data_IF_161753923861
#
_entry.id   IF_161753923861
#
_cell.length_a   1.000
_cell.length_b   1.000
_cell.length_c   1.000
_cell.angle_alpha   90.00
_cell.angle_beta   90.00
_cell.angle_gamma   90.00
#
_symmetry.space_group_name_H-M   'P 1'
#
loop_
_entity.id
_entity.type
_entity.pdbx_description
1 polymer ?
#
# COMPACT_ATOMS: atom_id res chain seq x y z
N UNK A 1 -59.19 46.63 -27.55
CA UNK A 1 -59.77 45.89 -27.64
C UNK A 1 -59.09 44.40 -28.52
N UNK A 2 -58.18 43.53 -27.70
CA UNK A 2 -57.68 42.26 -28.53
C UNK A 2 -56.35 42.74 -28.71
N UNK A 3 -55.50 41.94 -28.91
CA UNK A 3 -54.90 40.61 -27.79
C UNK A 3 -53.27 40.60 -28.40
N UNK A 4 -52.44 39.66 -28.28
CA UNK A 4 -50.92 39.12 -28.69
C UNK A 4 -50.78 39.36 -30.01
N UNK A 5 -48.66 39.77 -29.40
CA UNK A 5 -47.94 40.03 -30.55
C UNK A 5 -46.59 39.89 -29.93
N UNK A 6 -46.30 38.35 -29.90
CA UNK A 6 -44.90 37.72 -29.62
C UNK A 6 -45.15 36.55 -30.28
N UNK A 7 -43.92 36.04 -30.80
CA UNK A 7 -42.38 36.24 -31.43
C UNK A 7 -41.85 36.38 -32.20
N UNK A 8 -40.79 37.14 -32.63
CA UNK A 8 -39.59 36.22 -33.80
C UNK A 8 -37.92 36.17 -33.33
N UNK A 9 -37.92 35.79 -32.06
CA UNK A 9 -36.45 35.63 -31.89
C UNK A 9 -35.69 34.17 -32.13
N UNK A 10 -36.01 34.27 -33.55
CA UNK A 10 -35.64 32.71 -34.20
C UNK A 10 -34.12 33.10 -34.93
N UNK A 11 -33.19 32.18 -34.68
CA UNK A 11 -31.74 32.75 -35.42
C UNK A 11 -30.88 33.83 -34.54
N UNK A 12 -29.95 32.86 -33.66
CA UNK A 12 -28.96 32.44 -33.64
C UNK A 12 -28.23 31.73 -32.63
N UNK A 13 -27.80 30.85 -32.55
CA UNK A 13 -26.05 30.11 -32.01
C UNK A 13 -26.71 30.79 -30.07
N UNK A 14 -26.61 29.97 -29.26
CA UNK A 14 -26.18 29.75 -27.97
C UNK A 14 -25.29 28.50 -27.35
N UNK A 15 -24.50 28.57 -27.14
CA UNK A 15 -23.49 26.84 -27.18
C UNK A 15 -24.74 26.35 -26.29
N UNK A 16 -25.01 25.04 -26.29
CA UNK A 16 -25.27 24.50 -25.17
C UNK A 16 -23.93 23.96 -24.26
N UNK A 17 -23.92 24.05 -23.68
CA UNK A 17 -23.37 23.86 -22.24
C UNK A 17 -22.89 22.24 -21.81
N UNK A 18 -21.96 21.36 -22.04
CA UNK A 18 -21.53 20.19 -22.12
C UNK A 18 -21.31 20.53 -20.68
N UNK A 19 -22.09 18.73 -19.71
CA UNK A 19 -22.10 18.85 -18.55
C UNK A 19 -20.98 18.14 -18.68
N UNK A 20 -19.76 18.90 -18.04
CA UNK A 20 -18.20 18.23 -17.36
C UNK A 20 -18.54 16.76 -16.80
N UNK A 21 -17.97 15.93 -17.87
CA UNK A 21 -17.94 14.53 -17.37
C UNK A 21 -17.27 14.43 -16.14
N UNK A 22 -18.12 13.86 -14.93
CA UNK A 22 -17.33 13.37 -13.67
C UNK A 22 -15.91 12.52 -13.84
N UNK A 23 -15.27 12.00 -15.11
CA UNK A 23 -14.38 10.97 -15.16
C UNK A 23 -12.97 12.27 -15.13
N UNK A 24 -12.87 13.62 -15.30
CA UNK A 24 -11.76 13.95 -14.83
C UNK A 24 -11.49 14.36 -13.62
N UNK A 25 -12.16 13.90 -12.86
CA UNK A 25 -11.08 14.41 -11.17
C UNK A 25 -10.09 13.39 -11.00
N UNK A 26 -10.20 12.20 -11.54
CA UNK A 26 -8.93 11.42 -11.50
C UNK A 26 -7.47 11.66 -11.78
N UNK A 27 -7.45 12.81 -12.26
CA UNK A 27 -5.72 13.46 -12.96
C UNK A 27 -5.42 14.66 -12.06
N UNK A 28 -5.89 14.94 -11.01
CA UNK A 28 -4.87 15.58 -9.44
C UNK A 28 -4.14 15.30 -8.82
N UNK A 29 -4.40 13.94 -8.40
CA UNK A 29 -2.93 13.09 -7.81
C UNK A 29 -2.16 12.38 -8.22
N UNK A 30 -1.33 13.08 -9.15
CA UNK A 30 0.39 12.95 -9.52
C UNK A 30 0.64 12.81 -7.86
N UNK A 31 0.45 11.42 -7.19
CA UNK A 31 1.24 11.06 -6.07
C UNK A 31 3.15 11.58 -6.66
N UNK A 32 3.30 12.43 -5.65
CA UNK A 32 4.57 12.89 -5.80
C UNK A 32 5.48 11.37 -5.48
N UNK A 33 5.45 10.83 -6.62
CA UNK A 33 7.09 9.43 -6.44
C UNK A 33 8.47 10.28 -6.38
N UNK A 34 8.52 10.54 -4.73
CA UNK A 34 9.98 11.30 -4.37
C UNK A 34 10.42 9.73 -4.38
N UNK A 35 11.07 9.78 -5.25
CA UNK A 35 12.13 8.38 -5.31
C UNK A 35 12.80 7.82 -3.72
N UNK A 36 12.18 6.94 -3.48
CA UNK A 36 12.45 5.65 -2.36
C UNK A 36 13.61 5.47 -2.95
N UNK A 37 15.06 6.17 -3.20
CA UNK A 37 16.19 5.80 -3.31
C UNK A 37 16.57 5.30 -2.15
N UNK A 38 17.04 4.08 -1.77
CA UNK A 38 17.35 3.37 -0.63
C UNK A 38 18.82 4.01 -0.07
N UNK A 39 18.38 5.33 0.83
CA UNK A 39 19.90 5.95 1.42
C UNK A 39 20.77 5.15 1.57
N UNK A 40 21.94 5.42 0.95
CA UNK A 40 23.13 5.14 0.86
C UNK A 40 23.56 4.58 2.86
N UNK A 41 23.72 3.86 3.33
CA UNK A 41 23.95 3.85 4.82
C UNK A 41 22.84 3.08 5.37
N UNK A 42 21.62 2.62 4.02
CA UNK A 42 20.57 1.67 5.29
C UNK A 42 21.30 0.26 5.27
N UNK A 43 21.36 -0.06 6.52
CA UNK A 43 22.21 -1.18 7.07
C UNK A 43 21.13 -2.73 6.54
N UNK A 44 21.81 -3.26 5.94
CA UNK A 44 21.18 -4.75 5.44
C UNK A 44 20.63 -5.40 6.46
N UNK A 45 19.35 -5.56 6.27
CA UNK A 45 18.64 -6.05 7.70
C UNK A 45 18.23 -7.40 7.47
N UNK A 46 18.50 -8.49 8.21
CA UNK A 46 18.50 -9.89 8.16
C UNK A 46 17.50 -10.43 8.82
N UNK A 47 16.32 -10.85 7.67
CA UNK A 47 15.04 -11.63 7.73
C UNK A 47 14.89 -12.52 7.53
N UNK A 48 15.99 -13.56 8.35
CA UNK A 48 16.08 -14.92 8.20
C UNK A 48 16.03 -15.39 9.95
N UNK A 49 16.05 -14.55 10.59
CA UNK A 49 15.87 -14.51 11.84
C UNK A 49 14.50 -13.75 12.68
N UNK A 50 13.67 -14.35 13.27
CA UNK A 50 12.49 -13.79 13.91
C UNK A 50 12.78 -12.35 14.42
N UNK A 51 14.17 -11.98 15.50
CA UNK A 51 14.91 -11.46 15.78
C UNK A 51 15.05 -10.04 14.71
N UNK A 52 15.39 -10.70 13.72
CA UNK A 52 15.67 -9.35 12.48
C UNK A 52 14.49 -8.88 12.43
N UNK A 53 13.71 -9.82 11.93
CA UNK A 53 12.11 -9.39 11.69
C UNK A 53 11.57 -8.21 12.48
N UNK A 54 11.64 -8.50 14.09
CA UNK A 54 10.97 -7.84 15.10
C UNK A 54 11.71 -6.40 15.13
N UNK A 55 12.75 -6.51 14.53
CA UNK A 55 13.85 -5.21 14.89
C UNK A 55 13.71 -3.91 13.88
N UNK A 56 12.78 -4.75 12.78
CA UNK A 56 12.64 -4.04 11.64
C UNK A 56 11.23 -3.48 11.78
N UNK A 57 10.60 -4.70 12.04
CA UNK A 57 8.80 -3.83 12.77
C UNK A 57 9.30 -2.51 13.49
N UNK A 58 9.83 -2.45 15.09
CA UNK A 58 10.12 -1.92 15.44
C UNK A 58 10.95 -0.60 14.81
N UNK A 59 11.76 -0.46 13.69
CA UNK A 59 12.10 0.50 13.69
C UNK A 59 10.67 0.97 12.46
N UNK A 60 10.08 -0.07 11.30
CA UNK A 60 9.00 1.27 10.88
C UNK A 60 8.20 2.09 11.62
N UNK A 61 8.14 1.08 13.21
CA UNK A 61 7.08 2.15 14.24
C UNK A 61 7.49 3.56 14.51
N UNK A 62 8.94 3.59 14.33
CA UNK A 62 9.47 4.43 15.03
C UNK A 62 9.62 5.67 13.76
N UNK A 63 10.25 4.95 12.50
CA UNK A 63 10.31 5.80 11.66
C UNK A 63 8.96 6.19 10.68
N UNK A 64 7.92 5.76 11.40
CA UNK A 64 6.41 6.34 11.28
C UNK A 64 6.06 7.41 12.08
N UNK A 65 6.14 7.06 13.37
CA UNK A 65 6.20 8.06 14.36
C UNK A 65 6.89 9.48 14.07
N UNK A 66 8.50 9.19 13.77
CA UNK A 66 8.98 10.39 13.37
C UNK A 66 8.46 11.56 11.86
N UNK A 67 7.45 10.62 11.24
CA UNK A 67 7.08 11.14 9.71
C UNK A 67 8.56 11.15 9.20
N UNK A 68 9.45 10.21 9.25
CA UNK A 68 10.12 9.81 7.74
C UNK A 68 9.36 8.74 7.16
N UNK A 69 8.59 8.18 7.37
CA UNK A 69 7.73 6.97 6.18
C UNK A 69 6.11 7.69 6.59
N UNK A 70 5.42 7.28 5.74
CA UNK A 70 3.94 7.67 5.85
C UNK A 70 3.69 6.54 6.27
N UNK A 71 2.47 6.32 7.50
CA UNK A 71 1.49 5.51 7.84
C UNK A 71 0.84 4.29 7.41
N UNK A 72 0.64 4.89 6.25
CA UNK A 72 0.16 3.56 5.67
C UNK A 72 1.38 2.78 4.76
N UNK A 73 1.66 3.26 4.76
CA UNK A 73 3.50 2.59 4.55
C UNK A 73 3.96 1.98 4.81
N UNK A 74 3.94 2.59 5.73
CA UNK A 74 4.93 1.43 7.40
C UNK A 74 3.52 0.64 7.46
N UNK A 75 2.25 0.82 7.95
CA UNK A 75 1.29 -0.23 7.72
C UNK A 75 1.31 -1.54 6.99
N UNK A 76 1.65 -0.98 5.95
CA UNK A 76 1.62 -2.32 4.38
C UNK A 76 3.29 -3.06 5.09
N UNK A 77 4.22 -2.27 5.18
CA UNK A 77 5.64 -3.13 4.97
C UNK A 77 5.36 -4.06 6.34
N UNK A 78 5.07 -3.28 7.76
CA UNK A 78 4.55 -4.71 8.85
C UNK A 78 3.92 -5.65 8.50
N UNK A 79 2.46 -5.51 7.44
CA UNK A 79 1.73 -6.72 7.14
C UNK A 79 2.84 -7.78 6.41
N UNK A 80 3.64 -7.28 5.82
CA UNK A 80 4.74 -7.95 5.07
C UNK A 80 5.52 -8.48 5.69
N UNK A 81 6.37 -8.01 6.58
CA UNK A 81 7.17 -8.68 7.42
C UNK A 81 6.56 -9.86 8.44
N UNK A 82 5.46 -8.92 8.92
CA UNK A 82 4.46 -10.52 9.96
C UNK A 82 4.34 -11.42 8.77
N UNK A 83 3.98 -11.32 7.99
CA UNK A 83 3.63 -12.83 6.96
C UNK A 83 5.01 -13.51 6.67
N UNK A 84 6.35 -12.95 6.50
CA UNK A 84 7.33 -13.68 6.23
C UNK A 84 7.75 -14.21 7.49
N UNK A 85 7.74 -13.70 9.08
CA UNK A 85 7.65 -14.03 10.06
C UNK A 85 7.12 -15.18 10.11
N UNK A 86 5.53 -15.68 10.15
CA UNK A 86 4.49 -16.46 10.46
C UNK A 86 5.57 -18.02 9.41
N UNK A 87 6.12 -17.45 8.01
CA UNK A 87 6.52 -18.29 6.50
C UNK A 87 7.38 -19.25 7.99
N UNK A 88 8.68 -18.22 8.00
CA UNK A 88 10.15 -18.51 8.70
C UNK A 88 9.71 -19.59 9.93
N UNK A 89 8.65 -19.00 10.81
CA UNK A 89 8.33 -20.16 11.73
C UNK A 89 7.69 -21.32 11.38
N UNK A 90 6.72 -21.72 10.56
CA UNK A 90 6.25 -22.42 10.02
C UNK A 90 6.96 -23.63 9.70
N UNK A 91 8.23 -23.13 8.79
CA UNK A 91 9.87 -23.78 8.21
C UNK A 91 10.19 -24.61 9.34
N UNK A 92 10.67 -23.23 10.13
CA UNK A 92 11.42 -24.01 11.10
C UNK A 92 10.66 -24.91 12.13
N UNK A 93 9.46 -24.91 12.24
CA UNK A 93 8.41 -25.66 13.07
C UNK A 93 8.54 -27.32 12.44
N UNK A 94 8.34 -27.35 11.11
CA UNK A 94 8.25 -28.22 10.55
C UNK A 94 9.65 -29.14 10.34
N UNK A 95 10.50 -27.95 10.24
CA UNK A 95 12.23 -28.63 10.01
C UNK A 95 12.11 -29.50 11.53
N UNK A 96 11.51 -29.16 12.48
CA UNK A 96 12.32 -29.44 14.39
C UNK A 96 11.45 -30.94 14.58
N UNK A 97 9.82 -30.48 13.78
CA UNK A 97 9.39 -31.95 13.88
C UNK A 97 10.26 -33.21 13.23
N UNK A 98 10.12 -32.38 11.41
CA UNK A 98 10.93 -33.88 11.13
C UNK A 98 12.10 -34.67 12.02
N UNK A 99 12.84 -33.77 12.55
CA UNK A 99 14.04 -34.31 12.95
C UNK A 99 13.69 -35.23 14.07
N UNK A 100 13.04 -34.68 14.64
CA UNK A 100 12.30 -35.37 16.03
C UNK A 100 11.69 -36.77 15.78
N UNK A 101 10.71 -36.82 14.61
CA UNK A 101 10.28 -37.85 13.66
C UNK A 101 11.11 -38.67 13.30
N UNK A 102 12.51 -38.53 12.79
CA UNK A 102 13.40 -39.25 12.33
C UNK A 102 14.02 -40.04 13.42
N UNK A 103 14.65 -39.19 14.43
CA UNK A 103 15.20 -39.68 15.63
C UNK A 103 13.89 -40.91 16.56
N UNK A 104 12.84 -40.22 16.41
CA UNK A 104 11.91 -41.51 17.33
C UNK A 104 11.40 -42.56 16.47
N UNK A 105 11.70 -42.79 14.76
CA UNK A 105 11.08 -43.96 14.00
C UNK A 105 12.40 -44.71 14.03
N UNK A 106 13.38 -44.48 14.69
CA UNK A 106 15.05 -45.38 15.08
C UNK A 106 14.80 -46.08 16.25
N UNK A 107 13.56 -46.18 16.63
CA UNK A 107 13.42 -46.85 18.36
C UNK A 107 13.50 -48.49 18.06
N UNK A 108 14.38 -49.24 18.50
CA UNK A 108 14.98 -50.67 18.29
C UNK A 108 13.64 -51.64 18.35
#
# INVERSE_FOLDING_TARGET
MAIRGLPDAALMGIEQEKPMSKTKLIAAEVVDEAADTPRRGRRSIDLSTTAGVLEEIARLYRDARHGRIQVERAAKLVYILNSALKAHELVTIEARINALEATTHEGP
#
